data_IF_055003403587
#
_entry.id   IF_055003403587
#
_cell.length_a   1.000
_cell.length_b   1.000
_cell.length_c   1.000
_cell.angle_alpha   90.00
_cell.angle_beta   90.00
_cell.angle_gamma   90.00
#
_symmetry.space_group_name_H-M   'P 1'
#
loop_
_entity.id
_entity.type
_entity.pdbx_description
1 polymer ?
#
# COMPACT_ATOMS: atom_id res chain seq x y z
N UNK A 1 15.23 32.65 13.97
CA UNK A 1 13.96 31.80 13.63
C UNK A 1 14.46 30.75 12.58
N UNK A 2 14.64 29.35 13.14
CA UNK A 2 15.27 28.53 12.45
C UNK A 2 14.13 26.79 12.54
N UNK A 3 12.79 27.60 12.39
CA UNK A 3 11.92 26.38 12.86
C UNK A 3 11.26 25.76 11.17
N UNK A 4 11.77 26.79 10.65
CA UNK A 4 11.20 26.67 8.81
C UNK A 4 11.52 25.36 8.11
N UNK A 5 12.71 25.01 8.03
CA UNK A 5 14.44 24.13 7.11
C UNK A 5 13.60 22.92 7.65
N UNK A 6 13.37 22.62 9.20
CA UNK A 6 12.70 20.98 9.19
C UNK A 6 11.90 20.57 8.99
N UNK A 7 10.56 21.65 8.61
CA UNK A 7 9.41 21.66 8.33
C UNK A 7 9.71 21.38 7.03
N UNK A 8 9.97 21.79 6.08
CA UNK A 8 10.31 21.64 4.53
C UNK A 8 10.67 20.62 4.44
N UNK A 9 12.16 20.24 5.13
CA UNK A 9 12.24 18.81 4.91
C UNK A 9 11.50 17.29 5.10
N UNK A 10 10.88 17.42 6.08
CA UNK A 10 10.01 17.10 6.49
C UNK A 10 8.60 16.61 5.27
N UNK A 11 8.25 17.90 4.74
CA UNK A 11 7.37 18.07 3.90
C UNK A 11 7.65 17.31 2.71
N UNK A 12 8.84 17.55 1.73
CA UNK A 12 9.42 16.93 0.92
C UNK A 12 9.64 15.97 1.04
N UNK A 13 10.21 14.75 2.09
CA UNK A 13 9.95 13.32 2.11
C UNK A 13 8.79 13.04 2.41
N UNK A 14 7.99 13.43 2.87
CA UNK A 14 5.88 12.96 2.53
C UNK A 14 5.55 13.22 1.01
N UNK A 15 6.05 14.37 0.56
CA UNK A 15 5.78 14.19 -0.87
C UNK A 15 6.58 13.41 -1.73
N UNK A 16 7.67 12.95 -1.90
CA UNK A 16 8.64 12.02 -2.35
C UNK A 16 7.96 10.86 -2.32
N UNK A 17 7.28 10.44 -0.74
CA UNK A 17 7.03 9.17 -0.52
C UNK A 17 5.24 9.01 -0.96
N UNK A 18 4.43 10.32 -0.95
CA UNK A 18 3.39 10.32 -1.68
C UNK A 18 3.18 9.93 -2.91
N UNK A 19 4.69 10.98 -3.85
CA UNK A 19 4.60 10.60 -4.96
C UNK A 19 4.98 9.33 -5.74
N UNK A 20 5.83 8.54 -4.97
CA UNK A 20 5.91 6.97 -5.36
C UNK A 20 4.63 6.11 -5.17
N UNK A 21 4.09 6.41 -4.03
CA UNK A 21 3.14 5.72 -3.56
C UNK A 21 1.92 5.96 -4.58
N UNK A 22 1.53 6.98 -5.07
CA UNK A 22 0.73 7.73 -6.15
C UNK A 22 0.70 7.41 -7.75
N UNK A 23 2.51 6.62 -7.61
CA UNK A 23 2.96 6.29 -8.90
C UNK A 23 2.07 4.97 -9.30
N UNK A 24 3.24 4.09 -7.91
CA UNK A 24 2.79 2.11 -7.67
C UNK A 24 1.50 2.13 -7.98
N UNK A 25 0.22 3.25 -6.87
CA UNK A 25 -1.38 2.77 -7.14
C UNK A 25 -1.56 3.42 -7.59
N UNK A 26 -2.90 3.13 -8.21
CA UNK A 26 -3.87 3.60 -9.37
C UNK A 26 -4.88 4.41 -8.10
N UNK A 27 -6.05 5.54 -8.40
CA UNK A 27 -6.10 6.31 -6.80
C UNK A 27 -7.42 5.03 -7.58
N UNK A 28 -7.82 4.30 -7.73
CA UNK A 28 -9.05 3.37 -7.81
C UNK A 28 -8.35 2.02 -6.40
N UNK A 29 -7.52 1.67 -6.67
CA UNK A 29 -6.48 0.76 -6.21
C UNK A 29 -6.25 1.55 -4.75
N UNK A 30 -5.89 2.60 -4.25
CA UNK A 30 -5.89 3.45 -2.96
C UNK A 30 -6.99 3.75 -2.03
N UNK A 31 -8.14 3.85 -3.20
CA UNK A 31 -9.75 3.83 -2.37
C UNK A 31 -9.91 2.41 -2.01
N UNK A 32 -9.56 1.42 -2.99
CA UNK A 32 -9.88 -0.07 -2.56
C UNK A 32 -8.76 -0.61 -1.25
N UNK A 33 -7.83 0.10 -1.22
CA UNK A 33 -6.87 -0.09 0.45
C UNK A 33 -7.46 0.06 0.98
N UNK A 34 -8.18 1.84 0.87
CA UNK A 34 -9.07 2.56 2.26
C UNK A 34 -10.35 1.78 2.71
N UNK A 35 -11.10 1.28 1.82
CA UNK A 35 -12.15 0.81 2.28
C UNK A 35 -11.94 -0.84 2.64
N UNK A 36 -10.88 -1.58 2.13
CA UNK A 36 -10.72 -2.94 2.55
C UNK A 36 -10.01 -2.68 3.99
N UNK A 37 -9.12 -1.49 4.52
CA UNK A 37 -8.78 -1.63 5.68
C UNK A 37 -9.52 -0.77 6.43
N UNK A 38 -10.64 -0.91 6.34
CA UNK A 38 -12.02 -0.38 7.33
C UNK A 38 -12.46 -1.56 7.51
N UNK A 39 -12.71 -2.19 6.50
CA UNK A 39 -13.47 -4.03 6.49
C UNK A 39 -12.70 -5.25 7.50
N UNK A 40 -11.20 -4.97 6.85
CA UNK A 40 -10.70 -6.21 7.03
C UNK A 40 -8.54 -5.45 6.84
N UNK A 41 -8.64 -4.88 7.93
CA UNK A 41 -6.64 -4.18 7.98
C UNK A 41 -6.43 -5.06 7.95
N UNK A 42 -6.18 -6.56 8.26
CA UNK A 42 -4.73 -7.74 7.99
C UNK A 42 -4.86 -7.65 6.78
N UNK A 43 -6.10 -7.49 5.93
CA UNK A 43 -5.76 -7.92 4.54
C UNK A 43 -5.13 -6.86 4.01
N UNK A 44 -5.14 -5.83 4.21
CA UNK A 44 -4.90 -4.13 4.06
C UNK A 44 -3.62 -4.04 4.25
N UNK A 45 -3.17 -4.71 5.37
CA UNK A 45 -1.45 -4.69 6.11
C UNK A 45 -0.91 -5.55 5.02
N UNK A 46 -0.88 -6.84 5.23
CA UNK A 46 -0.57 -7.97 3.78
C UNK A 46 -0.51 -6.98 2.31
N UNK A 47 -1.41 -6.73 2.16
CA UNK A 47 -1.37 -6.12 0.26
C UNK A 47 -0.66 -4.69 0.54
N UNK A 48 -0.41 -4.20 1.34
CA UNK A 48 0.87 -3.28 1.30
C UNK A 48 2.12 -3.79 1.52
N UNK A 49 2.25 -4.75 2.15
CA UNK A 49 3.64 -5.31 2.64
C UNK A 49 3.61 -6.03 1.13
N UNK A 50 2.73 -6.90 0.58
CA UNK A 50 3.34 -7.41 -0.54
C UNK A 50 3.54 -6.30 -2.14
N UNK A 51 2.49 -5.09 -1.92
CA UNK A 51 3.30 -4.26 -2.55
C UNK A 51 4.72 -3.35 -2.49
N UNK A 52 4.87 -3.11 -1.09
CA UNK A 52 6.08 -2.93 -1.47
C UNK A 52 7.29 -4.14 -1.59
N UNK A 53 6.91 -5.11 -1.21
CA UNK A 53 8.28 -5.84 -1.88
C UNK A 53 8.17 -6.02 -3.20
N UNK A 54 7.13 -6.09 -4.16
CA UNK A 54 6.74 -5.90 -5.50
C UNK A 54 7.86 -4.46 -6.26
N UNK A 55 7.72 -3.62 -5.16
CA UNK A 55 8.69 -2.40 -5.56
C UNK A 55 9.37 -2.05 -5.40
N UNK A 56 10.01 -2.60 -4.72
CA UNK A 56 11.45 -3.24 -3.66
C UNK A 56 12.63 -4.24 -5.18
N UNK A 57 11.58 -5.11 -5.66
CA UNK A 57 12.33 -6.13 -6.34
C UNK A 57 12.39 -5.68 -8.00
N UNK A 58 11.71 -4.53 -7.84
CA UNK A 58 11.53 -4.12 -9.52
C UNK A 58 10.06 -4.38 -10.56
N UNK A 59 9.81 -5.46 -9.36
CA UNK A 59 8.54 -5.97 -10.45
C UNK A 59 7.02 -5.16 -10.76
N UNK A 60 6.78 -4.05 -10.31
CA UNK A 60 6.03 -2.78 -10.43
C UNK A 60 7.02 -1.62 -10.23
N UNK A 61 6.99 -1.30 -11.64
CA UNK A 61 7.40 0.66 -11.76
C UNK A 61 6.46 0.92 -12.34
N UNK A 62 5.06 1.00 -12.16
CA UNK A 62 3.97 1.70 -12.73
C UNK A 62 2.58 1.33 -11.92
N UNK A 63 1.77 1.79 -12.47
CA UNK A 63 0.23 1.87 -11.78
C UNK A 63 -0.63 0.60 -11.76
N UNK A 64 -0.07 0.26 -10.53
CA UNK A 64 -1.21 -0.91 -9.85
C UNK A 64 -2.86 -1.24 -10.09
N UNK A 65 -3.31 -1.22 -10.87
CA UNK A 65 -4.74 -1.34 -11.04
C UNK A 65 -5.95 -1.84 -10.18
N UNK A 66 -6.94 -1.29 -9.85
CA UNK A 66 -7.58 -2.27 -9.24
C UNK A 66 -7.73 -3.52 -9.26
N UNK A 67 -8.37 -4.03 -10.21
CA UNK A 67 -8.20 -4.99 -10.93
C UNK A 67 -6.92 -6.69 -10.10
N UNK A 68 -5.73 -5.99 -10.59
CA UNK A 68 -4.65 -6.66 -9.77
C UNK A 68 -4.44 -6.56 -8.10
N UNK A 69 -4.95 -5.12 -7.86
CA UNK A 69 -5.30 -5.11 -6.61
C UNK A 69 -6.72 -6.10 -5.48
N UNK A 70 -7.50 -6.04 -6.45
CA UNK A 70 -8.59 -6.82 -5.79
C UNK A 70 -8.13 -8.43 -6.38
N UNK A 71 -7.51 -8.92 -6.90
CA UNK A 71 -6.58 -10.42 -7.36
C UNK A 71 -5.84 -10.39 -5.95
N UNK A 72 -4.65 -9.62 -5.98
CA UNK A 72 -3.89 -9.66 -4.31
C UNK A 72 -4.44 -9.80 -3.17
N UNK A 73 -6.10 -8.81 -3.23
CA UNK A 73 -7.03 -8.76 -1.73
C UNK A 73 -7.35 -10.09 -1.74
N UNK A 74 -8.30 -10.51 -3.16
CA UNK A 74 -8.98 -11.93 -3.36
C UNK A 74 -7.97 -13.41 -2.82
N UNK A 75 -6.84 -13.49 -2.80
CA UNK A 75 -5.98 -14.29 -2.77
C UNK A 75 -5.74 -14.40 -1.47
N UNK A 76 -5.13 -13.04 -0.52
CA UNK A 76 -4.94 -12.70 0.61
C UNK A 76 -6.33 -13.52 1.58
N UNK A 77 -7.19 -13.21 0.85
CA UNK A 77 -8.91 -13.22 1.20
C UNK A 77 -9.05 -14.39 1.84
N UNK A 78 -8.57 -15.38 0.51
CA UNK A 78 -9.20 -16.79 0.72
C UNK A 78 -8.03 -17.69 1.49
N UNK A 79 -6.67 -17.08 1.78
CA UNK A 79 -6.05 -17.86 2.40
C UNK A 79 -5.98 -17.30 3.60
N UNK A 80 -7.20 -17.01 3.75
CA UNK A 80 -7.60 -16.27 5.99
C UNK A 80 -8.59 -17.29 5.92
N UNK A 81 -8.93 -18.15 5.24
CA UNK A 81 -9.79 -19.46 5.86
C UNK A 81 -8.47 -20.85 6.29
N UNK A 82 -7.47 -21.12 5.25
CA UNK A 82 -6.10 -21.71 6.34
C UNK A 82 -5.32 -21.09 7.58
N UNK A 83 -5.22 -20.96 8.12
CA UNK A 83 -4.25 -20.87 9.45
C UNK A 83 -3.70 -19.56 9.11
N UNK A 84 -3.91 -18.84 10.88
CA UNK A 84 -3.29 -18.37 11.40
C UNK A 84 -3.25 -18.19 12.72
N UNK A 85 -4.18 -19.45 13.65
CA UNK A 85 -3.90 -19.40 15.14
C UNK A 85 -2.80 -19.24 15.43
N UNK A 86 -2.44 -17.69 15.96
CA UNK A 86 -0.61 -17.65 16.68
C UNK A 86 -0.67 -18.93 17.51
N UNK A 87 -0.12 -19.82 17.88
CA UNK A 87 1.14 -20.45 19.48
C UNK A 87 1.74 -19.69 19.92
#
# INVERSE_FOLDING_TARGET
MNGNEELQKAQQLEMLKRQIMSKILTKEAFERLGRVRVVNPEIASQAEIYLLQLYQAGKINGKLPDEKMREVLKALSEKKDFNIKRK
#
